data_IF_108358423725
#
_entry.id   IF_108358423725
#
_cell.length_a   1.000
_cell.length_b   1.000
_cell.length_c   1.000
_cell.angle_alpha   90.00
_cell.angle_beta   90.00
_cell.angle_gamma   90.00
#
_symmetry.space_group_name_H-M   'P 1'
#
loop_
_entity.id
_entity.type
_entity.pdbx_description
1 polymer ?
#
# COMPACT_ATOMS: atom_id res chain seq x y z
N UNK A 1 1.29 11.74 21.34
CA UNK A 1 1.25 10.92 21.93
C UNK A 1 1.71 10.22 23.10
N UNK A 2 1.05 9.52 24.19
CA UNK A 2 2.14 9.18 25.03
C UNK A 2 2.40 8.17 25.07
N UNK A 3 3.50 6.82 24.90
CA UNK A 3 3.22 6.06 25.42
C UNK A 3 4.26 5.82 26.62
N UNK A 4 2.93 5.28 27.21
CA UNK A 4 3.54 4.25 28.70
C UNK A 4 3.77 3.01 28.50
N UNK A 5 3.75 2.32 27.72
CA UNK A 5 4.45 0.79 27.49
C UNK A 5 3.89 0.33 26.11
N UNK A 6 4.89 0.45 25.01
CA UNK A 6 4.64 -0.61 24.15
C UNK A 6 4.22 -2.28 24.30
N UNK A 7 3.10 -2.70 24.14
CA UNK A 7 2.70 -4.18 24.15
C UNK A 7 3.32 -4.88 23.10
N UNK A 8 3.10 -4.10 21.99
CA UNK A 8 3.67 -4.98 20.79
C UNK A 8 4.74 -4.24 19.90
N UNK A 9 5.70 -5.25 19.48
CA UNK A 9 6.56 -4.79 18.53
C UNK A 9 6.02 -3.27 17.36
N UNK A 10 4.73 -3.90 16.93
CA UNK A 10 3.74 -3.22 15.74
C UNK A 10 3.69 -1.83 16.63
N UNK A 11 3.55 -1.47 17.44
CA UNK A 11 3.04 0.20 18.19
C UNK A 11 4.55 1.03 17.73
N UNK A 12 5.78 0.34 17.64
CA UNK A 12 6.89 1.39 17.62
C UNK A 12 6.88 1.74 15.68
N UNK A 13 7.06 3.10 15.76
CA UNK A 13 7.28 3.49 14.27
C UNK A 13 8.14 4.15 13.69
N UNK A 14 8.79 3.62 12.27
CA UNK A 14 9.79 4.74 12.00
C UNK A 14 9.14 6.18 12.14
N UNK A 15 10.58 7.04 12.72
CA UNK A 15 10.28 8.63 13.12
C UNK A 15 9.50 8.57 14.62
N UNK A 16 9.08 7.61 15.25
CA UNK A 16 8.50 7.62 16.40
C UNK A 16 10.00 8.90 17.71
N UNK A 17 9.46 9.59 18.51
CA UNK A 17 10.29 10.33 19.20
C UNK A 17 9.90 9.29 20.28
N UNK A 18 11.58 8.74 21.04
CA UNK A 18 11.55 8.34 22.33
C UNK A 18 12.23 9.03 23.52
N UNK A 19 11.43 9.04 24.36
CA UNK A 19 11.91 10.02 25.72
C UNK A 19 12.16 9.34 27.23
N UNK A 20 12.57 9.93 27.75
CA UNK A 20 12.16 9.08 29.40
C UNK A 20 11.12 9.69 30.14
N UNK A 21 10.64 8.46 31.33
CA UNK A 21 9.14 9.03 31.80
C UNK A 21 8.76 10.05 32.98
N UNK A 22 8.66 10.99 32.78
CA UNK A 22 8.09 12.39 32.96
C UNK A 22 9.03 13.73 32.14
N UNK A 23 9.84 13.42 31.03
CA UNK A 23 10.40 14.29 30.12
C UNK A 23 9.14 14.39 28.87
N UNK A 24 7.88 13.74 28.82
CA UNK A 24 7.19 13.63 27.79
C UNK A 24 6.45 15.57 27.58
N UNK A 25 6.98 15.99 27.97
CA UNK A 25 6.08 17.87 28.06
C UNK A 25 7.89 18.63 28.06
N UNK A 26 8.91 18.33 27.57
CA UNK A 26 9.80 18.66 27.24
C UNK A 26 10.81 18.42 25.92
N UNK A 27 10.05 17.41 25.02
CA UNK A 27 10.55 17.18 24.06
C UNK A 27 9.23 16.58 23.14
N UNK A 28 9.70 17.77 21.97
CA UNK A 28 9.13 17.70 21.02
C UNK A 28 9.49 17.51 19.76
N UNK A 29 8.84 16.36 18.87
CA UNK A 29 9.05 15.57 17.44
C UNK A 29 9.65 16.56 16.65
N UNK A 30 10.81 15.92 15.61
CA UNK A 30 11.49 17.02 14.72
C UNK A 30 10.44 17.37 13.47
N UNK A 31 9.91 17.98 13.12
CA UNK A 31 8.98 18.15 11.96
C UNK A 31 9.60 17.87 10.76
N UNK A 32 8.88 17.85 9.96
CA UNK A 32 8.75 16.55 8.66
C UNK A 32 8.79 15.76 8.37
N UNK A 33 8.85 14.43 9.22
CA UNK A 33 8.37 13.31 9.41
C UNK A 33 7.31 13.26 9.01
N UNK A 34 7.47 12.34 7.12
CA UNK A 34 6.04 11.88 7.00
C UNK A 34 6.17 10.60 6.68
N UNK A 35 4.71 9.80 7.35
CA UNK A 35 4.92 8.11 6.72
C UNK A 35 4.69 8.26 5.50
N UNK A 36 5.73 7.28 4.79
CA UNK A 36 5.55 6.42 3.26
C UNK A 36 3.83 6.47 3.13
N UNK A 37 3.44 6.68 2.28
CA UNK A 37 2.11 6.45 1.11
C UNK A 37 2.16 5.62 0.38
N UNK A 38 1.65 4.34 0.39
CA UNK A 38 1.14 2.97 -0.51
C UNK A 38 0.71 3.59 -1.92
N UNK A 39 1.30 3.38 -2.78
CA UNK A 39 1.11 4.31 -4.01
C UNK A 39 0.81 2.95 -5.09
N UNK A 40 0.87 1.64 -5.22
CA UNK A 40 0.55 0.24 -5.78
C UNK A 40 -0.56 -0.52 -4.88
N UNK A 41 -1.19 -1.23 -5.03
CA UNK A 41 -2.24 -2.23 -3.94
C UNK A 41 -2.25 -3.26 -5.02
N UNK A 42 -2.09 -4.91 -4.10
CA UNK A 42 -2.35 -5.86 -4.53
C UNK A 42 -3.39 -6.17 -3.86
N UNK A 43 -3.93 -7.50 -4.10
CA UNK A 43 -4.68 -8.32 -3.22
C UNK A 43 -3.61 -9.93 -3.26
N UNK A 44 -3.70 -10.35 -2.28
CA UNK A 44 -2.84 -11.55 -1.57
C UNK A 44 -3.72 -12.66 -1.54
N UNK A 45 -3.81 -13.53 -1.80
CA UNK A 45 -4.37 -14.87 -1.10
C UNK A 45 -3.96 -16.27 -1.02
N UNK A 46 -3.66 -16.76 -0.45
CA UNK A 46 -3.10 -18.44 -0.75
C UNK A 46 -3.48 -19.08 -1.60
N UNK A 47 -3.09 -20.10 -2.43
CA UNK A 47 -3.09 -20.92 -2.85
C UNK A 47 -3.53 -22.07 -2.38
N UNK A 48 -4.20 -22.76 -1.12
CA UNK A 48 -5.23 -23.16 -0.72
C UNK A 48 -5.19 -22.64 0.95
N UNK A 49 -6.36 -22.43 0.65
CA UNK A 49 -6.99 -22.03 1.74
C UNK A 49 -6.54 -22.16 3.68
N UNK A 50 -6.59 -23.96 3.54
CA UNK A 50 -5.65 -24.08 4.81
C UNK A 50 -4.09 -24.08 5.00
N UNK A 51 -3.53 -23.25 3.88
CA UNK A 51 -2.47 -22.50 4.33
C UNK A 51 -2.73 -20.91 4.70
N UNK A 52 -3.44 -20.53 4.99
CA UNK A 52 -4.30 -19.23 5.42
C UNK A 52 -3.17 -18.69 6.36
N UNK A 53 -3.33 -19.41 7.07
CA UNK A 53 -2.37 -19.27 8.78
C UNK A 53 -0.88 -18.86 8.45
N UNK A 54 -0.66 -19.67 7.69
CA UNK A 54 0.98 -19.57 7.60
C UNK A 54 1.04 -18.26 6.45
N UNK A 55 0.43 -18.12 5.78
CA UNK A 55 0.46 -17.27 4.99
C UNK A 55 0.66 -15.78 5.92
N UNK A 56 -0.30 -15.93 6.71
CA UNK A 56 -0.73 -14.56 7.71
C UNK A 56 0.68 -14.24 8.39
N UNK A 57 0.95 -15.18 9.40
CA UNK A 57 2.04 -15.32 10.17
C UNK A 57 3.63 -14.74 9.03
N UNK A 58 3.59 -15.21 8.04
CA UNK A 58 4.71 -14.83 7.36
C UNK A 58 4.42 -13.39 6.42
N UNK A 59 3.67 -13.17 6.33
CA UNK A 59 3.50 -11.62 5.75
C UNK A 59 3.19 -10.94 6.99
N UNK A 60 3.31 -11.07 8.28
CA UNK A 60 3.15 -9.93 9.76
C UNK A 60 5.01 -10.24 9.38
N UNK A 61 5.61 -11.16 9.60
CA UNK A 61 6.84 -11.07 10.00
C UNK A 61 7.70 -10.37 9.13
N UNK A 62 6.94 -10.42 7.98
CA UNK A 62 7.90 -9.37 6.78
C UNK A 62 7.42 -7.73 6.97
N UNK A 63 6.38 -7.77 7.50
CA UNK A 63 6.03 -6.44 7.49
C UNK A 63 6.19 -5.47 8.83
N UNK A 64 6.55 -6.56 9.88
CA UNK A 64 7.56 -6.11 10.82
C UNK A 64 8.82 -5.17 10.88
N UNK A 65 9.55 -5.17 9.70
CA UNK A 65 10.56 -4.91 9.30
C UNK A 65 10.60 -4.35 8.60
N UNK A 66 9.43 -4.17 7.63
CA UNK A 66 8.76 -3.53 6.24
C UNK A 66 7.76 -2.57 6.35
N UNK A 67 7.91 -1.15 7.64
CA UNK A 67 6.80 -0.09 7.78
C UNK A 67 5.96 0.38 6.31
N UNK A 68 6.52 0.33 5.50
CA UNK A 68 5.86 0.97 4.73
C UNK A 68 5.16 0.54 3.71
N UNK A 69 5.12 -1.04 4.29
CA UNK A 69 4.00 -2.13 3.95
C UNK A 69 2.63 -1.79 4.56
N UNK A 70 1.54 -1.76 3.74
CA UNK A 70 -0.17 -1.42 4.34
C UNK A 70 -0.72 -2.79 4.20
N UNK A 71 -1.15 -3.50 5.05
CA UNK A 71 -2.05 -4.52 5.56
C UNK A 71 -3.07 -4.23 5.65
N UNK A 72 -4.35 -4.87 4.89
CA UNK A 72 -5.99 -5.06 5.13
C UNK A 72 -6.32 -6.34 4.70
N UNK A 73 -7.35 -6.95 6.05
CA UNK A 73 -7.86 -8.07 4.99
C UNK A 73 -9.02 -8.09 4.36
N UNK A 74 -8.93 -9.06 3.30
CA UNK A 74 -9.30 -8.51 2.41
C UNK A 74 -10.60 -9.76 1.96
N UNK A 75 -11.23 -10.15 1.12
CA UNK A 75 -12.21 -11.32 0.99
C UNK A 75 -12.54 -11.57 -0.62
N UNK A 76 -12.22 -12.58 -1.54
CA UNK A 76 -12.88 -12.58 -2.78
C UNK A 76 -13.82 -13.94 -3.12
N UNK A 77 -14.50 -13.71 -3.49
CA UNK A 77 -15.58 -15.02 -3.78
C UNK A 77 -15.58 -16.23 -4.55
N UNK A 78 -13.82 -16.16 -5.31
CA UNK A 78 -13.76 -16.95 -6.27
C UNK A 78 -12.62 -17.34 -5.59
N UNK A 79 -11.83 -16.35 -4.50
CA UNK A 79 -10.38 -16.86 -3.94
C UNK A 79 -10.17 -17.12 -2.30
N UNK A 80 -11.58 -16.77 -1.69
CA UNK A 80 -11.92 -16.41 -0.22
C UNK A 80 -10.98 -15.71 0.25
N UNK A 81 -10.61 -16.25 1.67
CA UNK A 81 -10.02 -14.95 2.47
C UNK A 81 -8.55 -14.62 2.28
N UNK A 82 -8.30 -13.96 2.55
CA UNK A 82 -6.82 -12.62 1.73
C UNK A 82 -6.43 -11.68 2.49
N UNK A 83 -5.52 -11.07 1.98
CA UNK A 83 -4.61 -9.45 2.12
C UNK A 83 -4.84 -8.67 0.85
N UNK A 84 -5.69 -7.24 1.04
CA UNK A 84 -4.92 -5.92 0.77
C UNK A 84 -3.39 -6.04 1.06
N UNK A 85 -2.55 -5.60 0.37
CA UNK A 85 -1.54 -5.00 0.93
C UNK A 85 -1.09 -4.13 -0.37
N UNK A 86 -0.51 -3.23 0.04
CA UNK A 86 -0.07 -1.54 -0.23
C UNK A 86 1.68 -1.17 0.11
N UNK A 87 1.98 -0.76 -1.08
CA UNK A 87 3.63 -1.31 -1.52
C UNK A 87 3.76 0.63 -1.97
N UNK A 88 5.20 0.76 -1.91
CA UNK A 88 5.75 1.98 -2.82
C UNK A 88 5.91 2.31 -4.21
N UNK A 89 5.83 0.82 -4.69
CA UNK A 89 5.70 0.72 -6.30
C UNK A 89 5.70 -0.60 -6.30
N UNK A 90 6.46 -0.76 -7.76
CA UNK A 90 5.99 -2.35 -8.48
C UNK A 90 7.03 -3.20 -7.61
N UNK A 91 8.57 -2.56 -8.00
CA UNK A 91 9.44 -3.09 -7.04
C UNK A 91 9.62 -3.45 -6.19
N UNK A 92 9.19 -2.66 -4.61
CA UNK A 92 8.70 -3.06 -3.68
C UNK A 92 8.00 -4.19 -3.57
N UNK A 93 6.90 -4.41 -4.31
CA UNK A 93 5.68 -5.49 -4.55
C UNK A 93 6.29 -7.08 -4.77
N UNK A 94 7.09 -6.49 -5.69
CA UNK A 94 7.98 -8.15 -6.23
C UNK A 94 8.95 -8.55 -5.11
N UNK A 95 9.73 -7.19 -4.78
CA UNK A 95 10.73 -8.03 -3.70
C UNK A 95 10.23 -8.76 -2.81
N UNK A 96 8.93 -7.98 -1.94
CA UNK A 96 7.92 -8.45 -1.06
C UNK A 96 7.76 -10.08 -1.85
N UNK A 97 6.75 -9.96 -2.26
CA UNK A 97 6.77 -11.42 -3.11
C UNK A 97 7.76 -12.53 -3.32
N UNK A 98 8.74 -12.25 -3.49
CA UNK A 98 9.55 -13.14 -3.76
C UNK A 98 10.62 -13.48 -2.59
N UNK A 99 10.63 -12.19 -1.43
CA UNK A 99 10.66 -12.79 0.14
C UNK A 99 9.63 -14.14 0.24
N UNK A 100 8.47 -13.77 0.17
CA UNK A 100 7.55 -14.60 1.16
C UNK A 100 7.64 -16.08 0.14
N UNK A 101 8.25 -15.99 -0.89
CA UNK A 101 8.12 -17.30 -1.50
C UNK A 101 9.77 -18.34 -1.08
N UNK A 102 11.03 -17.27 -1.03
CA UNK A 102 12.05 -17.58 -0.86
C UNK A 102 12.49 -18.25 0.66
N UNK A 103 11.88 -16.74 1.48
CA UNK A 103 12.44 -16.94 2.78
C UNK A 103 11.35 -17.98 3.84
N UNK A 104 10.10 -17.74 3.34
CA UNK A 104 8.97 -18.50 3.90
C UNK A 104 8.35 -19.38 3.50
N UNK A 105 8.20 -20.00 2.38
CA UNK A 105 7.75 -20.55 1.35
C UNK A 105 6.61 -20.77 0.77
N UNK A 106 6.10 -19.24 1.33
CA UNK A 106 4.94 -19.14 0.96
C UNK A 106 4.02 -19.36 -0.49
N UNK A 107 3.00 -20.25 -0.40
CA UNK A 107 2.12 -20.08 -1.80
C UNK A 107 1.23 -19.44 -2.23
N UNK A 108 1.22 -18.54 -3.04
CA UNK A 108 0.18 -17.58 -2.70
C UNK A 108 0.17 -16.85 -4.13
N UNK A 109 -0.94 -16.62 -4.03
CA UNK A 109 -1.53 -15.52 -5.61
C UNK A 109 -1.63 -13.64 -5.39
N UNK A 110 -1.35 -13.43 -6.29
CA UNK A 110 -0.89 -12.15 -6.08
C UNK A 110 -1.60 -11.37 -7.75
N UNK A 111 -2.67 -10.10 -7.03
CA UNK A 111 -3.59 -9.82 -8.47
C UNK A 111 -2.75 -8.78 -9.01
N UNK A 112 -3.13 -8.51 -10.05
CA UNK A 112 -2.41 -7.32 -10.91
C UNK A 112 -2.28 -6.07 -9.64
N UNK A 113 -1.48 -5.23 -9.69
CA UNK A 113 -1.34 -3.91 -9.46
C UNK A 113 -2.10 -2.76 -9.56
N UNK A 114 -2.89 -2.47 -8.66
CA UNK A 114 -3.56 -1.25 -8.60
C UNK A 114 -3.36 -0.52 -8.39
N UNK A 115 -3.82 1.03 -8.62
CA UNK A 115 -3.50 2.78 -8.00
C UNK A 115 -4.93 2.71 -7.13
N UNK A 116 -4.73 3.61 -6.48
CA UNK A 116 -5.76 4.41 -5.47
C UNK A 116 -6.48 4.85 -6.43
N UNK A 117 -7.98 5.41 -6.45
CA UNK A 117 -8.84 6.27 -7.34
C UNK A 117 -9.28 7.41 -6.41
N UNK A 118 -9.37 8.45 -6.05
CA UNK A 118 -10.36 9.47 -5.16
C UNK A 118 -11.94 9.66 -6.03
N UNK A 119 -12.71 9.21 -5.71
CA UNK A 119 -14.31 9.09 -6.24
C UNK A 119 -14.92 10.49 -5.37
N UNK A 120 -15.58 11.57 -5.84
CA UNK A 120 -15.87 13.02 -5.56
C UNK A 120 -17.34 12.36 -6.30
N UNK A 121 -18.42 12.20 -5.10
CA UNK A 121 -20.07 11.98 -5.33
C UNK A 121 -20.66 13.18 -5.64
N UNK A 122 -21.60 13.64 -6.51
CA UNK A 122 -22.38 14.55 -6.45
C UNK A 122 -22.88 15.05 -5.07
N UNK A 123 -22.79 14.42 -3.83
CA UNK A 123 -23.25 15.36 -2.17
C UNK A 123 -21.98 15.57 -1.91
N UNK A 124 -20.77 16.34 -2.50
CA UNK A 124 -19.40 16.45 -2.41
C UNK A 124 -18.68 15.82 -1.17
N UNK A 125 -19.28 14.38 -0.95
CA UNK A 125 -18.19 13.33 -0.28
C UNK A 125 -17.48 13.09 -1.13
N UNK A 126 -16.07 12.59 -0.15
CA UNK A 126 -14.84 12.11 -0.98
C UNK A 126 -14.69 10.55 -0.58
N UNK A 127 -14.42 10.02 -1.65
CA UNK A 127 -13.98 8.70 -1.09
C UNK A 127 -12.84 7.92 -2.17
N UNK A 128 -11.63 7.67 -1.37
CA UNK A 128 -10.63 6.71 -1.94
C UNK A 128 -10.85 5.44 -2.15
N UNK A 129 -11.04 5.13 -3.09
CA UNK A 129 -11.41 3.44 -3.57
C UNK A 129 -9.56 2.81 -3.90
N UNK A 130 -9.58 1.61 -3.34
CA UNK A 130 -8.22 1.11 -3.44
C UNK A 130 -8.31 -0.34 -4.14
N UNK A 131 -9.83 -0.82 -3.48
CA UNK A 131 -9.75 -2.17 -4.58
C UNK A 131 -11.30 -2.10 -5.61
N UNK A 132 -10.53 -2.17 -6.95
CA UNK A 132 -11.66 -2.18 -7.88
C UNK A 132 -12.89 -2.83 -7.44
N UNK A 133 -13.52 -4.07 -7.38
CA UNK A 133 -14.10 -4.56 -6.67
C UNK A 133 -15.49 -3.74 -5.92
N UNK A 134 -14.95 -2.65 -5.57
CA UNK A 134 -15.67 -1.66 -5.18
C UNK A 134 -15.88 -0.25 -5.66
N UNK A 135 -15.45 -0.22 -7.17
CA UNK A 135 -15.92 0.68 -8.08
C UNK A 135 -17.15 0.98 -7.85
N UNK A 136 -17.84 2.14 -8.25
CA UNK A 136 -19.18 2.45 -8.46
C UNK A 136 -19.49 2.31 -9.83
N UNK A 137 -20.60 1.01 -9.78
CA UNK A 137 -21.10 0.97 -10.96
C UNK A 137 -21.93 2.15 -11.29
N UNK A 138 -22.02 2.56 -12.09
CA UNK A 138 -22.98 4.23 -12.80
C UNK A 138 -24.42 4.06 -12.88
N UNK A 139 -25.06 2.95 -12.13
CA UNK A 139 -26.39 2.58 -11.62
C UNK A 139 -26.89 2.74 -10.25
N UNK A 140 -26.14 2.73 -9.52
CA UNK A 140 -26.43 2.66 -7.99
C UNK A 140 -27.05 4.26 -7.93
N UNK A 141 -28.49 4.42 -8.43
CA UNK A 141 -29.44 5.46 -8.42
C UNK A 141 -29.90 6.45 -7.08
N UNK A 142 -28.89 6.46 -6.24
CA UNK A 142 -28.81 7.76 -5.26
C UNK A 142 -27.71 8.43 -5.57
N UNK A 143 -26.77 8.30 -5.70
CA UNK A 143 -25.03 8.63 -5.67
C UNK A 143 -24.71 8.44 -6.64
N UNK A 144 -24.74 9.77 -7.91
CA UNK A 144 -23.90 9.84 -8.81
C UNK A 144 -22.78 10.12 -8.48
N UNK A 145 -21.81 9.54 -9.26
CA UNK A 145 -20.25 10.22 -8.81
C UNK A 145 -20.47 11.33 -9.96
N UNK A 146 -19.42 12.81 -9.11
CA UNK A 146 -19.54 13.61 -10.03
C UNK A 146 -18.03 13.68 -10.91
N UNK A 147 -16.93 13.42 -10.16
CA UNK A 147 -15.89 13.12 -10.78
C UNK A 147 -14.66 11.68 -9.86
N UNK A 148 -14.24 11.62 -11.73
CA UNK A 148 -13.64 10.55 -10.60
C UNK A 148 -11.56 10.91 -11.23
N UNK A 149 -10.80 11.18 -9.63
CA UNK A 149 -9.67 11.47 -9.36
C UNK A 149 -8.54 10.51 -9.70
N UNK A 150 -7.22 10.25 -10.54
CA UNK A 150 -6.24 9.06 -10.36
C UNK A 150 -5.04 9.69 -9.65
N UNK A 151 -3.95 9.23 -8.88
CA UNK A 151 -2.69 10.00 -8.83
C UNK A 151 -1.67 10.07 -9.66
N UNK A 152 -2.08 11.40 -10.04
CA UNK A 152 -0.44 11.81 -10.39
C UNK A 152 0.53 11.98 -9.91
N UNK A 153 1.85 11.82 -10.87
CA UNK A 153 3.37 11.70 -9.96
C UNK A 153 3.73 12.99 -11.63
N UNK A 154 4.44 14.15 -11.01
CA UNK A 154 5.64 14.69 -11.39
C UNK A 154 6.98 14.23 -11.06
N UNK A 155 7.71 13.76 -12.54
CA UNK A 155 9.00 13.32 -12.20
C UNK A 155 9.96 14.12 -13.24
N UNK A 156 10.96 14.56 -12.47
CA UNK A 156 12.26 14.74 -13.02
C UNK A 156 13.47 13.47 -13.25
N UNK A 157 13.69 13.24 -14.72
CA UNK A 157 14.80 12.65 -15.15
C UNK A 157 15.82 13.38 -15.51
N UNK A 158 16.99 13.46 -14.83
CA UNK A 158 18.11 13.89 -14.83
C UNK A 158 19.24 12.47 -16.00
N UNK A 159 19.21 12.81 -16.77
CA UNK A 159 20.25 11.71 -17.85
C UNK A 159 20.97 12.69 -18.88
N UNK A 160 22.12 12.22 -19.17
CA UNK A 160 23.13 12.53 -20.60
C UNK A 160 22.21 12.10 -21.58
N UNK A 161 22.73 13.28 -22.63
CA UNK A 161 21.58 13.67 -23.63
C UNK A 161 21.98 12.14 -24.97
N UNK A 162 22.54 11.63 -24.63
CA UNK A 162 22.59 10.34 -25.89
C UNK A 162 21.42 9.20 -25.19
N UNK A 163 20.83 9.30 -23.87
CA UNK A 163 19.75 8.50 -23.40
C UNK A 163 18.43 9.26 -23.27
N UNK A 164 18.43 10.51 -23.75
CA UNK A 164 16.93 10.85 -23.67
C UNK A 164 15.80 10.39 -25.24
N UNK A 165 16.43 9.83 -26.11
CA UNK A 165 15.63 9.24 -27.03
C UNK A 165 14.92 7.66 -26.45
N UNK A 166 16.31 7.23 -26.09
CA UNK A 166 15.34 6.16 -25.28
C UNK A 166 14.11 6.07 -24.03
N UNK A 167 14.67 7.11 -23.10
CA UNK A 167 13.97 7.38 -21.78
C UNK A 167 11.98 7.85 -22.94
N UNK A 168 12.68 8.92 -23.50
CA UNK A 168 11.12 9.47 -24.28
C UNK A 168 10.02 8.03 -24.97
N UNK A 169 10.81 7.13 -25.52
CA UNK A 169 10.36 5.83 -25.86
C UNK A 169 9.66 5.32 -24.71
N UNK A 170 10.24 5.22 -23.68
CA UNK A 170 9.82 4.25 -22.45
C UNK A 170 8.59 4.97 -21.51
N UNK A 171 8.89 6.19 -21.76
CA UNK A 171 7.37 7.08 -21.26
C UNK A 171 6.44 7.00 -22.26
N UNK A 172 6.51 6.90 -23.50
CA UNK A 172 5.44 6.84 -24.85
C UNK A 172 4.83 5.49 -24.44
N UNK A 173 5.46 4.56 -24.08
CA UNK A 173 5.02 3.16 -23.96
C UNK A 173 3.94 3.17 -22.41
N UNK A 174 4.33 4.37 -21.31
CA UNK A 174 3.57 3.81 -20.74
C UNK A 174 1.79 4.75 -20.57
N UNK A 175 1.55 4.85 -21.81
CA UNK A 175 0.46 5.58 -22.18
C UNK A 175 -0.53 5.24 -22.98
N UNK A 176 -0.10 3.88 -23.07
CA UNK A 176 -1.00 2.85 -24.14
C UNK A 176 -1.98 2.13 -23.51
#
# INVERSE_FOLDING_TARGET
MLFRSMKQSKDAKVGDTFTTVGSERLVEPYPGFEEPKSMVFVAAFPVDQGEHGHLEDSINQIVLNDRSVTLQKESSEALGAGWRLGFLGTLHCSVFEDRLRQEHGASLIITPPTVPFKVIWNTGKETIIQNPALFPDGDDGNSKVAELQEPYVEATVTMPEEYLGKVIEQIGRAHV
#
